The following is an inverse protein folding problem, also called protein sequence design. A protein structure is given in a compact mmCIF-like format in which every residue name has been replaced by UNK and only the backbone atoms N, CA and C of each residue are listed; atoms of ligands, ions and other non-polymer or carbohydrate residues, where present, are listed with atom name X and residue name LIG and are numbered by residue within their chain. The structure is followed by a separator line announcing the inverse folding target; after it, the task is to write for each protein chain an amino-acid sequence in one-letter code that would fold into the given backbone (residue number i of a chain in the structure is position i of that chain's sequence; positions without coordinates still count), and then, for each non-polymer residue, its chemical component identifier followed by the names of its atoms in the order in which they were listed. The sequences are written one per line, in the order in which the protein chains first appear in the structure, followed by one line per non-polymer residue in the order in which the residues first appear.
data_IF_173654377096
#
_entry.id   IF_173654377096
#
_cell.length_a   1.000
_cell.length_b   1.000
_cell.length_c   1.000
_cell.angle_alpha   90.00
_cell.angle_beta   90.00
_cell.angle_gamma   90.00
#
_symmetry.space_group_name_H-M   'P 1'
#
loop_
_entity.id
_entity.type
_entity.pdbx_description
1 polymer ?
#
# COMPACT_ATOMS: atom_id res chain seq x y z
N UNK A 1 -9.51 29.21 -8.41
CA UNK A 1 -10.37 27.56 -8.13
C UNK A 1 -10.03 27.20 -6.68
N UNK A 2 -10.63 27.58 -5.57
CA UNK A 2 -10.39 26.93 -4.20
C UNK A 2 -9.97 25.39 -3.99
N UNK A 3 -9.03 25.39 -4.20
CA UNK A 3 -9.09 23.75 -3.59
C UNK A 3 -9.40 23.53 -2.17
N UNK A 4 -10.52 22.93 -1.75
CA UNK A 4 -11.05 22.81 -0.58
C UNK A 4 -9.98 21.54 0.12
N UNK A 5 -9.31 22.16 1.16
CA UNK A 5 -8.77 20.89 1.96
C UNK A 5 -9.10 19.28 1.79
N UNK A 6 -7.72 18.94 1.37
CA UNK A 6 -8.03 17.44 0.85
C UNK A 6 -8.39 16.89 2.82
N UNK A 7 -9.06 16.17 2.63
CA UNK A 7 -9.24 14.88 4.39
C UNK A 7 -8.14 14.14 4.12
N UNK A 8 -7.78 13.71 5.61
CA UNK A 8 -7.14 12.64 6.09
C UNK A 8 -7.15 11.36 4.95
N UNK A 9 -8.63 10.84 4.86
CA UNK A 9 -9.15 9.61 4.30
C UNK A 9 -9.30 9.65 2.97
N UNK A 10 -9.25 11.16 1.86
CA UNK A 10 -8.88 11.20 0.78
C UNK A 10 -7.30 11.21 0.83
N UNK A 11 -6.60 11.37 1.09
CA UNK A 11 -4.92 11.50 1.32
C UNK A 11 -4.43 10.10 1.24
N UNK A 12 -5.11 9.58 2.46
CA UNK A 12 -4.58 8.02 2.31
C UNK A 12 -5.20 7.29 1.21
N UNK A 13 -6.16 7.22 0.85
CA UNK A 13 -7.04 7.25 -0.35
C UNK A 13 -6.26 7.44 -1.89
N UNK A 14 -6.03 8.53 -1.94
CA UNK A 14 -4.72 8.73 -3.44
C UNK A 14 -3.57 7.85 -3.01
N UNK A 15 -3.26 7.14 -1.89
CA UNK A 15 -1.71 6.65 -2.35
C UNK A 15 -1.39 5.72 -3.16
N UNK A 16 -0.41 5.93 -3.98
CA UNK A 16 -0.55 4.95 -5.37
C UNK A 16 0.39 3.55 -5.17
N UNK A 17 -0.62 3.05 -4.16
CA UNK A 17 -0.06 1.46 -4.26
C UNK A 17 0.33 0.26 -5.10
N UNK A 18 0.96 -0.46 -5.38
CA UNK A 18 1.32 -1.17 -6.38
C UNK A 18 0.04 -2.08 -6.28
N UNK A 19 -0.36 -2.55 -7.54
CA UNK A 19 -1.28 -3.47 -7.77
C UNK A 19 -0.60 -5.22 -7.57
N UNK A 20 -1.52 -6.01 -6.80
CA UNK A 20 -1.17 -6.79 -6.72
C UNK A 20 -0.68 -7.14 -5.15
N UNK A 21 -0.23 -5.79 -4.42
CA UNK A 21 0.02 -5.55 -2.74
C UNK A 21 -1.12 -5.83 -2.05
N UNK A 22 -1.33 -7.20 -1.57
CA UNK A 22 -2.33 -7.18 -1.18
C UNK A 22 -2.65 -7.15 0.87
N UNK A 23 -1.16 -7.11 1.29
CA UNK A 23 -0.80 -6.42 2.61
C UNK A 23 -1.11 -5.05 2.38
N UNK A 24 -0.66 -4.43 1.53
CA UNK A 24 -0.62 -3.28 1.62
C UNK A 24 -2.12 -2.61 1.52
N UNK A 25 -2.99 -3.36 0.32
CA UNK A 25 -4.55 -2.91 0.09
C UNK A 25 -4.83 -3.16 1.72
N UNK A 26 -4.50 -4.17 2.50
CA UNK A 26 -5.29 -4.59 3.49
C UNK A 26 -5.36 -3.72 4.43
N UNK A 27 -3.75 -3.12 4.85
CA UNK A 27 -3.55 -1.87 5.69
C UNK A 27 -4.19 -0.18 5.47
N UNK A 28 -4.15 -0.50 3.56
CA UNK A 28 -5.22 1.18 3.12
C UNK A 28 -6.37 0.98 4.14
N UNK A 29 -6.98 -0.47 3.69
CA UNK A 29 -8.70 -0.46 4.30
C UNK A 29 -8.62 -0.21 5.40
N UNK A 30 -8.02 -0.75 6.69
CA UNK A 30 -7.87 -0.77 7.96
C UNK A 30 -7.69 0.56 8.39
N UNK A 31 -6.79 1.53 8.12
CA UNK A 31 -6.35 2.83 8.43
C UNK A 31 -7.58 3.56 7.66
N UNK A 32 -8.16 3.18 6.80
CA UNK A 32 -9.57 4.16 5.88
C UNK A 32 -10.86 3.54 6.94
N UNK A 33 -10.86 2.59 7.55
CA UNK A 33 -11.99 2.08 8.33
C UNK A 33 -11.39 2.68 9.82
N UNK A 34 -10.54 2.72 10.29
CA UNK A 34 -10.53 3.98 11.65
C UNK A 34 -10.45 5.33 11.36
N UNK A 35 -10.41 5.85 10.48
CA UNK A 35 -10.40 7.38 10.38
C UNK A 35 -12.01 7.53 10.23
N UNK A 36 -12.35 6.47 9.20
CA UNK A 36 -13.80 6.82 9.50
C UNK A 36 -14.82 6.42 10.61
N UNK A 37 -14.37 5.95 11.87
CA UNK A 37 -14.80 5.52 12.74
C UNK A 37 -14.64 6.48 13.63
N UNK A 38 -14.07 7.49 13.52
CA UNK A 38 -14.10 8.61 14.28
C UNK A 38 -12.95 8.33 15.65
N UNK A 39 -12.24 7.18 15.41
CA UNK A 39 -11.10 7.11 16.56
C UNK A 39 -9.65 8.14 15.84
N UNK A 40 -9.75 9.27 16.80
CA UNK A 40 -8.53 10.00 16.53
C UNK A 40 -8.64 10.67 15.33
N UNK A 41 -9.26 11.46 14.75
CA UNK A 41 -8.88 12.46 13.24
C UNK A 41 -7.40 12.73 13.70
N UNK A 42 -6.57 12.16 13.15
CA UNK A 42 -5.18 12.58 13.63
C UNK A 42 -4.84 13.77 12.13
N UNK A 43 -5.08 14.82 13.05
CA UNK A 43 -4.56 15.89 12.23
C UNK A 43 -4.06 15.55 11.09
N UNK A 44 -4.75 16.31 9.91
CA UNK A 44 -4.63 15.40 8.30
C UNK A 44 -3.03 15.83 8.16
N UNK A 45 -2.63 16.92 8.41
CA UNK A 45 -0.78 17.32 8.54
C UNK A 45 -0.15 16.02 9.65
N UNK A 46 -0.32 15.60 10.39
CA UNK A 46 0.26 14.07 10.79
C UNK A 46 0.24 13.30 10.52
N UNK A 47 -0.87 12.54 9.82
CA UNK A 47 -0.77 11.33 8.77
C UNK A 47 0.10 11.64 7.37
N UNK A 48 -0.17 12.69 7.05
CA UNK A 48 0.88 13.21 5.70
C UNK A 48 2.51 13.42 6.11
N UNK A 49 2.75 14.10 7.28
CA UNK A 49 3.64 14.43 7.81
C UNK A 49 4.68 12.78 8.39
N UNK A 50 3.54 11.96 9.30
CA UNK A 50 4.20 10.66 9.33
C UNK A 50 4.22 9.98 7.81
N UNK A 51 5.85 9.70 7.20
CA UNK A 51 6.20 9.32 6.35
C UNK A 51 5.59 7.64 5.42
N UNK A 52 4.13 7.23 6.36
CA UNK A 52 3.40 6.35 5.99
C UNK A 52 3.01 5.86 4.53
N UNK A 53 2.50 7.25 4.08
CA UNK A 53 2.71 7.13 2.36
C UNK A 53 3.71 6.02 1.44
N UNK A 54 4.98 7.03 1.67
CA UNK A 54 5.83 6.48 1.39
C UNK A 54 6.79 5.05 1.63
N UNK A 55 6.09 4.53 3.02
CA UNK A 55 6.56 3.43 3.68
C UNK A 55 5.63 2.37 2.74
N UNK A 56 4.08 2.63 2.88
CA UNK A 56 3.43 1.55 1.74
C UNK A 56 3.99 1.23 0.28
N UNK A 57 4.36 2.54 -0.24
CA UNK A 57 4.57 1.96 -1.66
C UNK A 57 5.75 1.37 -1.68
N UNK A 58 6.66 1.49 -0.80
CA UNK A 58 7.92 0.93 -0.79
C UNK A 58 7.75 -0.95 -0.47
N UNK A 59 6.72 -0.83 1.09
CA UNK A 59 6.40 -2.40 1.56
C UNK A 59 5.73 -2.92 0.51
N UNK A 60 5.04 -2.15 -0.39
CA UNK A 60 4.05 -3.00 -1.77
C UNK A 60 4.75 -3.37 -2.78
N UNK A 61 5.95 -2.35 -3.11
CA UNK A 61 6.86 -3.35 -4.56
C UNK A 61 7.95 -4.08 -3.77
N UNK A 62 8.04 -4.45 -2.41
CA UNK A 62 8.53 -5.21 -1.67
C UNK A 62 7.55 -6.65 -2.01
N UNK A 63 6.70 -6.22 -1.89
CA UNK A 63 5.65 -7.59 -2.06
C UNK A 63 5.46 -8.15 -3.32
N UNK A 64 5.19 -7.26 -4.11
CA UNK A 64 5.36 -7.92 -5.69
C UNK A 64 6.75 -8.32 -6.13
N UNK A 65 7.41 -7.92 -5.88
CA UNK A 65 9.08 -8.16 -6.47
C UNK A 65 9.26 -9.58 -5.47
N UNK A 66 8.76 -9.47 -4.26
CA UNK A 66 8.78 -11.25 -4.19
C UNK A 66 8.18 -12.62 -4.27
N UNK A 67 6.82 -11.93 -4.97
CA UNK A 67 5.91 -12.50 -5.65
C UNK A 67 6.23 -13.29 -6.85
N UNK A 68 6.99 -12.06 -7.71
CA UNK A 68 7.22 -12.04 -9.13
C UNK A 68 8.65 -13.29 -9.05
N UNK A 69 9.78 -13.10 -8.19
CA UNK A 69 10.78 -13.27 -7.92
C UNK A 69 10.67 -15.13 -7.34
N UNK A 70 9.49 -15.32 -6.88
CA UNK A 70 9.30 -16.58 -6.45
C UNK A 70 8.57 -17.43 -7.36
N UNK A 71 7.72 -16.64 -8.43
CA UNK A 71 7.30 -17.47 -9.81
C UNK A 71 8.33 -17.67 -10.57
N UNK A 72 9.06 -16.92 -11.19
CA UNK A 72 10.06 -17.30 -11.61
C UNK A 72 11.55 -18.03 -11.31
N UNK A 73 11.63 -18.63 -9.72
CA UNK A 73 12.03 -19.82 -8.86
C UNK A 73 11.04 -20.93 -9.46
N UNK A 74 9.97 -20.99 -9.29
CA UNK A 74 9.12 -22.43 -9.69
C UNK A 74 9.21 -22.59 -11.39
N UNK A 75 9.10 -21.66 -12.18
CA UNK A 75 9.39 -21.67 -13.25
C UNK A 75 11.25 -22.28 -14.17
N UNK A 76 11.67 -21.71 -13.08
CA UNK A 76 13.27 -22.10 -13.35
C UNK A 76 13.57 -23.43 -13.19
N UNK A 77 12.95 -24.11 -12.30
CA UNK A 77 12.69 -25.29 -11.36
C UNK A 77 11.97 -26.26 -11.97
N UNK A 78 10.77 -25.84 -13.09
CA UNK A 78 10.23 -26.84 -13.51
C UNK A 78 11.33 -27.37 -14.71
N UNK A 79 11.71 -26.09 -15.51
CA UNK A 79 12.11 -25.95 -16.74
C UNK A 79 13.53 -27.41 -16.29
N UNK A 80 14.45 -27.41 -15.12
CA UNK A 80 15.56 -27.79 -14.79
C UNK A 80 14.82 -29.42 -14.67
N UNK A 81 13.77 -29.42 -13.99
CA UNK A 81 13.50 -31.02 -13.93
C UNK A 81 12.79 -31.73 -15.21
N UNK A 82 12.38 -30.49 -16.11
CA UNK A 82 12.18 -31.47 -17.58
C UNK A 82 13.02 -31.84 -18.73
N UNK A 83 14.47 -31.69 -17.97
CA UNK A 83 15.99 -31.98 -18.63
C UNK A 83 16.52 -33.14 -18.66
#
# INVERSE_FOLDING_TARGET
MSSEPQTTAEIVASWPLPQGAHLVDTIRRGLLATIGAGYDDPDPQVVADLAIGPLMIMLGRLEVDLADARTRIDELERALRDR
#
